data_IF_061424749121
#
_entry.id   IF_061424749121
#
_cell.length_a   1.000
_cell.length_b   1.000
_cell.length_c   1.000
_cell.angle_alpha   90.00
_cell.angle_beta   90.00
_cell.angle_gamma   90.00
#
_symmetry.space_group_name_H-M   'P 1'
#
loop_
_entity.id
_entity.type
_entity.pdbx_description
1 polymer ?
#
# COMPACT_ATOMS: atom_id res chain seq x y z
N UNK A 1 44.51 90.15 -34.56
CA UNK A 1 45.73 88.87 -34.75
C UNK A 1 45.25 88.23 -33.24
N UNK A 2 44.66 87.31 -33.04
CA UNK A 2 44.21 85.67 -32.02
C UNK A 2 45.27 86.16 -30.93
N UNK A 3 44.25 85.74 -29.75
CA UNK A 3 44.83 83.90 -29.64
C UNK A 3 43.29 83.33 -29.26
N UNK A 4 43.23 81.80 -29.31
CA UNK A 4 42.62 81.05 -29.05
C UNK A 4 42.71 80.48 -27.59
N UNK A 5 41.56 80.19 -27.10
CA UNK A 5 41.68 80.03 -25.81
C UNK A 5 40.82 78.62 -26.06
N UNK A 6 41.65 77.90 -24.70
CA UNK A 6 41.75 76.37 -24.61
C UNK A 6 40.23 76.07 -23.69
N UNK A 7 39.59 75.77 -23.88
CA UNK A 7 38.87 74.31 -22.85
C UNK A 7 39.10 73.88 -22.75
N UNK A 8 39.34 73.48 -21.57
CA UNK A 8 39.42 71.62 -20.95
C UNK A 8 37.88 71.05 -20.20
N UNK A 9 37.63 70.32 -20.85
CA UNK A 9 36.53 69.53 -20.47
C UNK A 9 36.27 68.78 -19.63
N UNK A 10 36.17 68.63 -18.49
CA UNK A 10 36.18 67.37 -17.28
C UNK A 10 35.17 66.55 -17.58
N UNK A 11 35.35 65.79 -17.99
CA UNK A 11 34.52 64.49 -18.36
C UNK A 11 34.65 63.05 -17.08
N UNK A 12 33.94 63.46 -16.11
CA UNK A 12 33.45 62.42 -15.02
C UNK A 12 33.44 61.12 -15.14
N UNK A 13 34.11 60.09 -15.88
CA UNK A 13 33.64 59.27 -15.73
C UNK A 13 33.10 58.74 -14.55
N UNK A 14 31.95 58.54 -14.83
CA UNK A 14 31.19 57.52 -13.95
C UNK A 14 31.27 55.79 -14.29
N UNK A 15 32.68 55.30 -13.67
CA UNK A 15 32.16 54.16 -13.39
C UNK A 15 30.76 53.14 -12.70
N UNK A 16 29.84 53.03 -13.27
CA UNK A 16 28.90 51.89 -12.96
C UNK A 16 29.96 50.39 -12.31
N UNK A 17 29.32 50.73 -10.64
CA UNK A 17 29.91 48.46 -10.30
C UNK A 17 28.89 47.78 -11.22
N UNK A 18 29.29 46.14 -11.82
CA UNK A 18 29.26 45.87 -12.17
C UNK A 18 27.48 44.99 -11.51
N UNK A 19 26.90 44.44 -12.20
CA UNK A 19 25.08 43.98 -11.25
C UNK A 19 25.82 42.80 -10.41
N UNK A 20 25.75 42.34 -9.48
CA UNK A 20 25.99 41.36 -8.30
C UNK A 20 24.99 40.27 -8.87
N UNK A 21 25.41 39.16 -9.62
CA UNK A 21 24.94 37.88 -10.49
C UNK A 21 24.47 36.92 -8.76
N UNK A 22 23.43 37.58 -8.74
CA UNK A 22 22.71 36.41 -7.27
C UNK A 22 23.00 35.15 -7.87
N UNK A 23 24.01 34.30 -7.58
CA UNK A 23 23.81 33.07 -7.84
C UNK A 23 22.32 31.89 -6.78
N UNK A 24 21.64 31.69 -7.47
CA UNK A 24 20.45 31.00 -6.45
C UNK A 24 20.87 29.89 -7.21
N UNK A 25 21.10 29.19 -5.75
CA UNK A 25 21.59 27.86 -5.54
C UNK A 25 20.32 27.34 -5.13
N UNK A 26 19.68 27.00 -6.43
CA UNK A 26 18.72 25.92 -6.14
C UNK A 26 18.90 24.05 -5.61
N UNK A 27 18.75 24.38 -4.18
CA UNK A 27 19.00 23.07 -3.55
C UNK A 27 17.88 22.27 -4.26
N UNK A 28 18.12 21.34 -5.00
CA UNK A 28 17.31 20.22 -5.12
C UNK A 28 17.04 19.23 -4.50
N UNK A 29 15.84 19.36 -3.66
CA UNK A 29 15.79 18.38 -2.58
C UNK A 29 15.54 17.28 -3.07
N UNK A 30 16.50 16.41 -2.98
CA UNK A 30 16.05 14.84 -3.14
C UNK A 30 15.32 14.80 -2.35
N UNK A 31 13.59 14.64 -2.73
CA UNK A 31 13.01 13.48 -2.14
C UNK A 31 13.49 12.15 -1.99
N UNK A 32 13.22 11.40 -0.87
CA UNK A 32 13.16 10.58 -0.63
C UNK A 32 12.95 9.58 -2.31
N UNK A 33 12.69 8.93 -2.88
CA UNK A 33 12.73 7.67 -3.92
C UNK A 33 11.86 6.78 -2.62
N UNK A 34 10.62 7.00 -3.01
CA UNK A 34 10.08 5.87 -1.74
C UNK A 34 9.95 4.60 -2.55
N UNK A 35 10.52 3.54 -1.79
CA UNK A 35 10.67 2.07 -2.82
C UNK A 35 9.45 1.49 -2.31
N UNK A 36 8.98 1.25 -3.75
CA UNK A 36 7.26 1.00 -3.62
C UNK A 36 7.77 -0.38 -3.15
N UNK A 37 7.09 -0.87 -2.05
CA UNK A 37 7.59 -2.12 -1.30
C UNK A 37 7.31 -3.39 -2.66
N UNK A 38 8.40 -4.50 -3.14
CA UNK A 38 8.50 -5.43 -3.90
C UNK A 38 7.39 -6.66 -3.72
N UNK A 39 5.89 -6.69 -4.06
CA UNK A 39 5.20 -7.68 -4.23
C UNK A 39 5.31 -8.61 -4.75
N UNK A 40 5.05 -9.94 -4.42
CA UNK A 40 5.05 -11.12 -5.22
C UNK A 40 4.29 -11.71 -5.04
N UNK A 41 3.34 -12.48 -6.23
CA UNK A 41 1.76 -13.19 -5.97
C UNK A 41 2.32 -14.48 -6.89
N UNK A 42 2.05 -15.68 -6.07
CA UNK A 42 2.15 -16.72 -6.75
C UNK A 42 0.77 -17.58 -6.70
N UNK A 43 0.55 -17.90 -7.64
CA UNK A 43 -0.61 -18.74 -7.57
C UNK A 43 -0.56 -20.36 -8.30
N UNK A 44 -0.92 -21.29 -7.73
CA UNK A 44 -0.92 -22.84 -8.02
C UNK A 44 -2.34 -23.31 -7.83
N UNK A 45 -2.93 -23.66 -9.30
CA UNK A 45 -4.00 -24.48 -9.16
C UNK A 45 -4.01 -25.78 -8.56
N UNK A 46 -5.03 -26.44 -7.83
CA UNK A 46 -5.24 -27.66 -6.97
C UNK A 46 -6.58 -27.77 -7.36
N UNK A 47 -6.64 -28.61 -8.31
CA UNK A 47 -8.19 -29.21 -8.80
C UNK A 47 -8.91 -27.72 -8.80
N UNK A 48 -10.25 -27.58 -8.04
CA UNK A 48 -11.13 -26.19 -8.64
C UNK A 48 -10.97 -24.96 -7.01
N UNK A 49 -9.61 -25.03 -6.54
CA UNK A 49 -9.20 -24.38 -5.67
C UNK A 49 -7.96 -23.72 -5.93
N UNK A 50 -7.78 -23.07 -5.47
CA UNK A 50 -6.36 -22.30 -6.06
C UNK A 50 -5.49 -21.87 -4.71
N UNK A 51 -4.16 -22.52 -4.94
CA UNK A 51 -2.97 -22.13 -3.48
C UNK A 51 -2.68 -20.65 -4.24
N UNK A 52 -2.54 -19.67 -3.08
CA UNK A 52 -2.08 -18.41 -3.22
C UNK A 52 -1.18 -17.94 -2.27
N UNK A 53 0.11 -17.55 -2.40
CA UNK A 53 0.95 -17.31 -1.31
C UNK A 53 1.43 -16.10 -2.31
N UNK A 54 1.29 -14.65 -1.28
CA UNK A 54 1.94 -13.40 -1.02
C UNK A 54 2.65 -13.08 -0.29
N UNK A 55 3.64 -12.35 -0.94
CA UNK A 55 4.37 -11.57 0.00
C UNK A 55 5.36 -10.41 -0.66
N UNK A 56 5.71 -9.53 0.70
CA UNK A 56 6.23 -8.25 0.63
C UNK A 56 6.98 -8.08 1.80
N UNK A 57 8.43 -7.28 1.48
CA UNK A 57 8.76 -6.75 2.19
C UNK A 57 8.40 -5.05 2.77
N UNK A 58 7.92 -4.95 4.05
CA UNK A 58 7.77 -3.41 4.54
C UNK A 58 8.54 -3.73 5.45
N UNK A 59 8.82 -1.70 5.13
CA UNK A 59 9.49 -0.72 6.17
C UNK A 59 8.74 -0.11 6.79
N UNK A 60 7.87 -0.82 7.96
CA UNK A 60 7.15 -0.37 9.00
C UNK A 60 7.58 -1.00 10.48
N UNK A 61 7.74 -0.37 11.59
CA UNK A 61 7.57 -1.54 12.92
C UNK A 61 6.31 -2.76 13.15
N UNK A 62 6.77 -3.88 13.87
CA UNK A 62 5.78 -4.74 13.47
C UNK A 62 4.24 -4.39 14.55
N UNK A 63 4.13 -3.88 15.14
CA UNK A 63 3.09 -3.15 16.34
C UNK A 63 2.00 -2.49 14.99
N UNK A 64 2.79 -1.41 14.43
CA UNK A 64 1.96 -0.74 13.17
C UNK A 64 1.56 -1.92 12.19
N UNK A 65 2.36 -2.86 11.55
CA UNK A 65 1.85 -3.71 10.77
C UNK A 65 0.65 -4.62 11.29
N UNK A 66 0.64 -4.81 12.58
CA UNK A 66 -0.39 -5.63 13.52
C UNK A 66 -1.44 -4.82 13.38
N UNK A 67 -1.28 -3.27 13.94
CA UNK A 67 -2.67 -3.09 14.04
C UNK A 67 -3.09 -2.40 12.84
N UNK A 68 -2.51 -2.74 11.43
CA UNK A 68 -2.91 -2.16 10.49
C UNK A 68 -4.02 -3.60 9.89
N UNK A 69 -3.23 -4.93 9.74
CA UNK A 69 -3.94 -6.16 9.60
C UNK A 69 -5.34 -6.13 10.33
N UNK A 70 -4.96 -5.87 11.95
CA UNK A 70 -5.78 -6.21 13.13
C UNK A 70 -7.47 -4.94 12.71
N UNK A 71 -7.28 -4.13 12.45
CA UNK A 71 -8.29 -2.60 12.03
C UNK A 71 -9.49 -3.41 10.72
N UNK A 72 -9.96 -4.23 11.19
CA UNK A 72 -11.16 -5.20 10.52
C UNK A 72 -12.02 -4.40 9.96
N UNK A 73 -12.51 -3.56 10.61
CA UNK A 73 -13.88 -2.83 10.82
C UNK A 73 -13.74 -1.97 9.64
N UNK A 74 -12.48 -1.35 9.25
CA UNK A 74 -11.78 -0.08 8.10
C UNK A 74 -11.08 -0.49 6.91
N UNK A 75 -11.56 -2.05 6.94
CA UNK A 75 -10.62 -3.12 6.23
C UNK A 75 -11.26 -2.32 4.26
N UNK A 76 -12.57 -2.22 4.13
CA UNK A 76 -13.20 -1.19 2.86
C UNK A 76 -12.39 0.01 2.65
N UNK A 77 -11.52 0.69 3.41
CA UNK A 77 -11.22 2.16 3.72
C UNK A 77 -10.00 1.98 2.73
N UNK A 78 -9.13 0.62 2.36
CA UNK A 78 -7.85 0.75 2.35
C UNK A 78 -7.71 -0.55 1.22
N UNK A 79 -8.24 -1.63 1.55
CA UNK A 79 -8.37 -2.93 0.91
C UNK A 79 -9.26 -2.79 -0.46
N UNK A 80 -8.85 -2.73 -1.78
CA UNK A 80 -9.20 -2.82 -2.80
C UNK A 80 -10.28 -3.97 -3.05
N UNK A 81 -11.97 -4.13 -3.16
CA UNK A 81 -12.10 -5.25 -3.43
C UNK A 81 -13.47 -5.37 -1.91
N UNK A 82 -12.96 -4.86 -1.19
CA UNK A 82 -13.46 -5.07 0.45
C UNK A 82 -14.69 -3.85 0.06
N UNK A 83 -15.99 -4.09 0.27
CA UNK A 83 -17.12 -2.62 0.26
C UNK A 83 -17.59 -2.85 1.61
N UNK A 84 -17.42 -3.70 2.53
CA UNK A 84 -17.54 -3.57 3.91
C UNK A 84 -16.94 -4.65 4.58
N UNK A 85 -16.58 -4.46 5.88
CA UNK A 85 -15.85 -5.22 6.82
C UNK A 85 -16.42 -5.28 8.25
N UNK A 86 -16.90 -6.21 8.87
CA UNK A 86 -17.35 -5.76 10.56
C UNK A 86 -17.03 -7.10 11.64
N UNK A 87 -16.66 -6.65 12.48
CA UNK A 87 -16.13 -7.63 13.37
C UNK A 87 -17.72 -8.07 14.08
N UNK A 88 -18.21 -9.11 13.96
CA UNK A 88 -19.44 -9.68 14.30
C UNK A 88 -19.30 -9.91 16.00
N UNK A 89 -18.13 -11.19 16.03
CA UNK A 89 -17.76 -11.22 17.45
C UNK A 89 -16.49 -11.32 18.01
N UNK A 90 -16.09 -11.17 19.13
CA UNK A 90 -14.98 -11.31 19.67
C UNK A 90 -14.96 -11.94 20.81
N UNK A 91 -13.68 -13.02 21.00
CA UNK A 91 -13.65 -13.83 21.95
C UNK A 91 -11.91 -13.91 22.67
N UNK A 92 -11.33 -13.06 23.17
CA UNK A 92 -9.98 -13.23 23.10
C UNK A 92 -9.28 -13.06 21.72
N UNK A 93 -8.59 -13.74 21.21
CA UNK A 93 -7.96 -14.10 20.11
C UNK A 93 -8.77 -14.59 18.87
N UNK A 94 -10.01 -14.89 19.65
CA UNK A 94 -10.85 -15.63 18.33
C UNK A 94 -11.73 -14.32 17.79
N UNK A 95 -11.95 -14.42 16.71
CA UNK A 95 -13.06 -13.48 16.04
C UNK A 95 -14.27 -14.24 15.31
N UNK A 96 -15.01 -13.59 14.88
CA UNK A 96 -15.93 -13.80 13.58
C UNK A 96 -16.12 -12.48 13.20
N UNK A 97 -15.04 -12.61 11.74
CA UNK A 97 -15.56 -11.35 10.90
C UNK A 97 -16.87 -11.47 9.72
N UNK A 98 -17.57 -10.84 9.27
CA UNK A 98 -18.45 -10.49 8.19
C UNK A 98 -17.45 -9.46 7.15
N UNK A 99 -17.29 -10.15 5.80
CA UNK A 99 -16.55 -9.00 4.69
C UNK A 99 -17.75 -9.80 3.31
N UNK A 100 -18.54 -8.13 3.11
CA UNK A 100 -18.76 -8.11 1.50
C UNK A 100 -18.04 -7.42 0.45
N UNK A 101 -17.68 -7.91 -0.67
CA UNK A 101 -17.14 -7.48 -1.53
C UNK A 101 -17.37 -7.99 -3.27
N UNK A 102 -15.92 -7.90 -3.72
CA UNK A 102 -16.37 -8.08 -5.18
C UNK A 102 -14.52 -8.36 -5.93
N UNK A 103 -14.56 -9.95 -6.56
CA UNK A 103 -13.40 -10.00 -7.17
C UNK A 103 -13.62 -9.12 -8.81
N UNK A 104 -12.76 -8.61 -9.63
CA UNK A 104 -13.08 -8.16 -11.07
C UNK A 104 -11.70 -8.86 -11.63
N UNK A 105 -12.63 -9.00 -12.70
CA UNK A 105 -10.86 -9.27 -13.94
C UNK A 105 -11.70 -8.75 -15.48
N UNK A 106 -11.67 -7.87 -15.78
CA UNK A 106 -12.29 -7.08 -17.16
C UNK A 106 -13.59 -6.44 -16.76
N UNK A 107 -14.34 -7.55 -17.82
CA UNK A 107 -16.25 -7.67 -17.57
C UNK A 107 -16.23 -8.73 -16.73
N UNK A 108 -15.33 -9.54 -16.55
CA UNK A 108 -16.22 -10.39 -14.88
C UNK A 108 -16.21 -9.83 -13.94
N UNK A 109 -17.40 -9.81 -12.77
CA UNK A 109 -17.18 -9.52 -11.47
C UNK A 109 -18.16 -10.88 -10.54
N UNK A 110 -17.14 -11.42 -9.54
CA UNK A 110 -17.72 -12.05 -8.82
C UNK A 110 -17.86 -11.43 -7.25
N UNK A 111 -19.25 -11.44 -6.65
CA UNK A 111 -19.52 -10.90 -5.48
C UNK A 111 -19.24 -12.00 -4.47
N UNK A 112 -18.63 -11.52 -3.89
CA UNK A 112 -17.93 -12.22 -2.26
C UNK A 112 -18.72 -11.66 -1.05
N UNK A 113 -19.21 -12.52 -0.13
CA UNK A 113 -19.78 -12.37 0.89
C UNK A 113 -19.40 -13.80 1.70
N UNK A 114 -18.83 -13.53 2.94
CA UNK A 114 -18.12 -14.53 3.35
C UNK A 114 -17.72 -13.83 5.55
N UNK A 115 -18.52 -14.69 6.16
CA UNK A 115 -18.23 -14.49 7.26
C UNK A 115 -16.81 -16.15 7.65
N UNK A 116 -16.12 -15.46 8.35
CA UNK A 116 -14.71 -15.97 8.35
C UNK A 116 -14.43 -15.88 9.87
N UNK A 117 -14.32 -17.16 10.53
CA UNK A 117 -12.95 -17.15 12.28
C UNK A 117 -11.94 -16.60 11.67
N UNK A 118 -11.31 -15.70 12.36
CA UNK A 118 -9.86 -15.46 12.17
C UNK A 118 -9.47 -15.64 14.34
N UNK A 119 -8.48 -16.26 14.14
CA UNK A 119 -7.78 -16.36 14.99
C UNK A 119 -6.10 -15.71 15.11
N UNK A 120 -5.83 -14.95 16.06
CA UNK A 120 -4.79 -13.85 16.36
C UNK A 120 -3.92 -14.19 17.13
N UNK A 121 -2.59 -14.25 16.84
CA UNK A 121 -1.55 -14.66 17.95
C UNK A 121 -0.45 -13.22 17.37
N UNK A 122 -0.36 -12.21 18.03
CA UNK A 122 -0.25 -11.50 18.23
C UNK A 122 1.06 -10.98 17.70
N UNK A 123 1.18 -9.83 16.93
CA UNK A 123 2.53 -9.75 15.98
C UNK A 123 3.11 -10.54 15.76
N UNK A 124 2.57 -11.62 15.29
CA UNK A 124 3.12 -12.84 14.16
C UNK A 124 2.18 -13.25 13.64
N UNK A 125 0.95 -13.73 13.88
CA UNK A 125 0.27 -14.54 12.90
C UNK A 125 -1.55 -13.91 12.94
N UNK A 126 -2.33 -14.02 11.76
CA UNK A 126 -3.98 -14.28 11.94
C UNK A 126 -4.17 -15.43 11.15
N UNK A 127 -4.64 -16.47 11.65
CA UNK A 127 -5.64 -17.39 10.94
C UNK A 127 -6.36 -17.34 10.65
N UNK A 128 -7.32 -17.33 9.29
CA UNK A 128 -8.67 -17.22 8.71
C UNK A 128 -9.41 -18.72 8.14
N UNK A 129 -10.10 -18.43 8.55
CA UNK A 129 -11.10 -20.35 7.94
C UNK A 129 -12.19 -19.52 7.63
N UNK A 130 -12.85 -20.23 6.64
CA UNK A 130 -13.96 -19.89 6.20
C UNK A 130 -15.40 -20.32 7.05
N UNK A 131 -16.06 -19.82 7.45
CA UNK A 131 -17.08 -20.12 8.64
C UNK A 131 -18.60 -20.40 7.62
N UNK A 132 -18.98 -19.21 6.34
CA UNK A 132 -20.02 -19.25 5.89
C UNK A 132 -19.81 -18.49 4.79
N UNK A 133 -20.73 -18.87 3.67
CA UNK A 133 -20.63 -17.40 2.10
C UNK A 133 -20.87 -18.49 0.86
N UNK A 134 -20.42 -17.60 0.09
CA UNK A 134 -20.28 -18.12 -1.38
C UNK A 134 -19.02 -18.48 -1.68
N UNK A 135 -17.93 -18.98 -0.88
CA UNK A 135 -16.88 -19.82 -1.12
C UNK A 135 -17.33 -21.28 -0.60
N UNK A 136 -17.02 -22.01 -1.32
CA UNK A 136 -17.06 -23.67 -1.43
C UNK A 136 -14.81 -23.73 0.26
N UNK A 137 -14.47 -23.17 0.28
CA UNK A 137 -13.46 -23.26 0.69
C UNK A 137 -12.54 -21.54 0.99
N UNK A 138 -12.05 -21.52 2.12
CA UNK A 138 -11.55 -20.14 2.09
C UNK A 138 -10.42 -20.20 3.78
N UNK A 139 -9.04 -21.03 3.42
CA UNK A 139 -8.30 -21.18 4.44
C UNK A 139 -6.93 -20.28 3.94
N UNK A 140 -6.86 -19.24 4.97
CA UNK A 140 -5.62 -18.26 4.88
C UNK A 140 -4.47 -18.29 6.34
N UNK A 141 -3.46 -17.69 5.96
CA UNK A 141 -2.99 -17.18 7.13
C UNK A 141 -2.24 -16.01 6.67
N UNK A 142 -1.96 -14.86 7.48
CA UNK A 142 -1.10 -13.85 7.57
C UNK A 142 0.19 -14.12 8.27
N UNK A 143 1.27 -13.80 7.77
CA UNK A 143 2.47 -14.05 8.89
C UNK A 143 2.88 -12.70 8.80
N UNK A 144 3.73 -12.23 10.07
CA UNK A 144 4.73 -11.17 10.52
C UNK A 144 6.24 -11.66 10.63
N UNK A 145 7.05 -11.35 9.65
CA UNK A 145 8.22 -12.25 10.05
C UNK A 145 9.92 -10.94 10.03
N UNK A 146 9.67 -10.33 10.78
CA UNK A 146 11.13 -9.49 11.07
C UNK A 146 12.56 -10.00 10.09
N UNK A 147 13.03 -8.93 9.90
CA UNK A 147 14.75 -9.71 9.22
C UNK A 147 15.35 -9.05 10.14
N UNK A 148 16.57 -8.94 9.79
CA UNK A 148 17.71 -8.66 10.84
C UNK A 148 18.19 -6.98 10.43
N UNK A 149 17.91 -7.08 9.02
CA UNK A 149 17.95 -5.95 8.23
C UNK A 149 16.88 -4.63 8.48
N UNK A 150 16.30 -4.93 9.41
CA UNK A 150 15.41 -4.03 10.24
C UNK A 150 13.83 -4.12 9.23
N UNK A 151 14.19 -4.74 7.97
CA UNK A 151 12.93 -4.93 7.22
C UNK A 151 11.90 -5.88 7.95
N UNK A 152 10.45 -5.95 7.48
CA UNK A 152 9.66 -7.26 8.05
C UNK A 152 9.20 -7.89 6.61
N UNK A 153 8.89 -9.22 6.60
CA UNK A 153 8.61 -9.72 5.32
C UNK A 153 6.81 -9.68 6.20
N UNK A 154 5.99 -9.60 5.55
CA UNK A 154 4.68 -9.66 5.13
C UNK A 154 4.01 -11.20 4.73
N UNK A 155 3.84 -12.18 5.08
CA UNK A 155 3.47 -12.91 3.87
C UNK A 155 1.79 -13.21 4.33
N UNK A 156 0.66 -13.37 3.11
CA UNK A 156 -0.28 -14.14 2.86
C UNK A 156 0.13 -15.78 2.32
N UNK A 157 -0.79 -16.83 2.86
CA UNK A 157 -0.73 -17.95 1.93
C UNK A 157 -2.25 -18.21 2.42
N UNK A 158 -2.63 -18.74 1.10
CA UNK A 158 -4.50 -19.13 1.56
C UNK A 158 -4.55 -20.24 0.39
N UNK A 159 -5.93 -20.87 0.28
CA UNK A 159 -6.19 -21.85 -0.25
C UNK A 159 -7.68 -21.78 -0.71
N UNK A 160 -8.34 -20.70 -1.71
CA UNK A 160 -9.30 -20.23 -1.88
C UNK A 160 -10.12 -21.28 -3.25
N UNK A 161 -11.49 -21.52 -2.93
CA UNK A 161 -12.26 -22.25 -3.77
C UNK A 161 -13.80 -21.41 -3.81
N UNK A 162 -13.78 -21.10 -5.23
CA UNK A 162 -15.25 -20.51 -5.51
C UNK A 162 -16.60 -21.56 -5.29
N UNK A 163 -17.15 -21.12 -4.60
CA UNK A 163 -18.54 -21.88 -4.87
C UNK A 163 -19.51 -22.21 -6.01
N UNK A 164 -19.27 -21.40 -7.09
CA UNK A 164 -19.83 -21.46 -8.46
C UNK A 164 -18.68 -21.54 -9.44
N UNK A 165 -18.65 -22.58 -10.00
CA UNK A 165 -17.44 -23.21 -11.03
C UNK A 165 -17.41 -22.09 -12.14
N UNK A 166 -16.02 -22.07 -12.07
CA UNK A 166 -15.43 -21.44 -12.86
C UNK A 166 -14.69 -21.52 -13.97
N UNK A 167 -14.21 -21.55 -14.90
CA UNK A 167 -13.49 -22.32 -16.05
C UNK A 167 -12.22 -21.57 -15.15
N UNK A 168 -10.87 -22.64 -15.85
CA UNK A 168 -9.53 -21.80 -14.83
C UNK A 168 -9.04 -21.04 -15.60
N UNK A 169 -9.12 -20.56 -16.86
CA UNK A 169 -8.66 -19.31 -17.37
C UNK A 169 -9.70 -18.39 -17.42
N UNK A 170 -10.59 -18.04 -16.46
CA UNK A 170 -11.20 -17.04 -15.70
C UNK A 170 -10.77 -17.11 -14.25
N UNK A 171 -11.12 -18.34 -13.68
CA UNK A 171 -10.67 -18.26 -12.48
C UNK A 171 -9.76 -18.07 -11.62
N UNK A 172 -8.48 -18.85 -11.98
CA UNK A 172 -7.24 -18.49 -12.01
C UNK A 172 -6.56 -17.13 -11.98
N UNK A 173 -6.71 -16.03 -13.17
CA UNK A 173 -6.33 -14.91 -13.33
C UNK A 173 -7.00 -13.85 -12.23
N UNK A 174 -8.36 -13.96 -12.10
CA UNK A 174 -9.52 -13.75 -11.54
C UNK A 174 -9.06 -13.29 -9.88
N UNK A 175 -8.86 -14.52 -9.22
CA UNK A 175 -8.36 -14.62 -7.98
C UNK A 175 -6.59 -14.08 -7.77
N UNK A 176 -5.94 -14.69 -8.53
CA UNK A 176 -4.55 -13.87 -9.05
C UNK A 176 -5.17 -12.40 -8.81
N UNK A 177 -5.45 -11.50 -9.86
CA UNK A 177 -5.54 -10.02 -9.99
C UNK A 177 -6.35 -9.25 -8.45
N UNK A 178 -7.34 -10.33 -7.70
CA UNK A 178 -8.07 -9.79 -6.65
C UNK A 178 -7.09 -9.81 -5.61
N UNK A 179 -6.46 -10.79 -5.43
CA UNK A 179 -5.72 -10.95 -4.33
C UNK A 179 -4.40 -10.10 -4.36
N UNK A 180 -3.65 -9.52 -5.48
CA UNK A 180 -2.93 -9.08 -5.61
C UNK A 180 -2.86 -7.34 -5.36
N UNK A 181 -4.45 -7.21 -5.79
CA UNK A 181 -5.09 -6.10 -5.15
C UNK A 181 -4.81 -5.71 -4.00
N UNK A 182 -5.91 -6.60 -3.28
CA UNK A 182 -6.00 -6.91 -1.78
C UNK A 182 -4.73 -6.54 -1.06
N UNK A 183 -3.60 -7.62 -1.25
CA UNK A 183 -2.70 -7.56 -0.12
C UNK A 183 -1.87 -5.88 -0.54
N UNK A 184 -1.60 -5.83 -1.91
CA UNK A 184 -0.91 -4.71 -2.33
C UNK A 184 -1.77 -3.09 -1.55
N UNK A 185 -3.07 -3.28 -1.50
CA UNK A 185 -3.67 -2.13 -0.67
C UNK A 185 -3.37 -1.92 1.11
N UNK A 186 -3.00 -3.50 1.25
CA UNK A 186 -2.77 -3.78 2.31
C UNK A 186 -1.15 -3.34 2.92
N UNK A 187 -0.39 -3.17 2.37
CA UNK A 187 0.71 -2.94 2.00
C UNK A 187 1.09 -1.50 2.22
N UNK A 188 0.62 -1.11 0.81
CA UNK A 188 0.15 0.17 0.71
C UNK A 188 -0.26 1.06 2.18
N UNK A 189 -1.30 0.89 2.77
CA UNK A 189 -1.89 1.38 3.74
C UNK A 189 -0.77 1.34 4.98
N UNK A 190 0.10 0.19 5.33
CA UNK A 190 0.51 -0.18 5.89
C UNK A 190 1.85 0.36 6.17
N UNK A 191 2.77 0.85 4.96
CA UNK A 191 3.49 2.16 4.90
C UNK A 191 3.22 3.35 5.11
N UNK A 192 1.73 3.44 4.43
CA UNK A 192 1.44 5.19 4.54
C UNK A 192 1.43 5.72 6.01
N UNK A 193 0.48 4.56 6.62
CA UNK A 193 0.73 4.74 8.22
C UNK A 193 2.44 5.12 8.55
N UNK A 194 3.32 4.39 8.41
CA UNK A 194 4.76 4.07 8.56
C UNK A 194 5.45 5.56 8.57
N UNK A 195 4.82 6.13 7.22
CA UNK A 195 5.28 7.93 7.04
C UNK A 195 4.81 8.82 7.95
N UNK A 196 5.51 9.39 8.47
CA UNK A 196 4.71 10.43 9.29
C UNK A 196 4.64 11.78 8.21
N UNK A 197 5.41 11.97 7.71
CA UNK A 197 4.93 12.61 6.51
C UNK A 197 3.69 12.75 5.57
N UNK A 198 3.19 11.58 5.10
CA UNK A 198 2.29 11.33 4.69
C UNK A 198 0.99 11.11 5.64
N UNK A 199 1.19 10.87 6.76
CA UNK A 199 0.17 10.83 8.02
C UNK A 199 -0.39 11.98 8.30
N UNK A 200 0.11 13.05 7.74
CA UNK A 200 -0.32 14.61 8.11
C UNK A 200 -1.60 15.09 7.49
N UNK A 201 -2.33 15.35 7.85
CA UNK A 201 -3.75 15.62 7.22
C UNK A 201 -3.45 16.96 6.35
N UNK A 202 -3.78 17.06 5.58
CA UNK A 202 -3.34 18.20 4.68
C UNK A 202 -3.96 19.59 5.41
N UNK A 203 -3.10 20.01 5.37
CA UNK A 203 -3.03 21.48 6.39
C UNK A 203 -4.16 22.12 5.67
N UNK A 204 -5.44 22.69 5.90
CA UNK A 204 -6.48 22.94 5.34
C UNK A 204 -5.72 24.99 4.82
N UNK A 205 -5.78 24.86 3.47
CA UNK A 205 -5.24 25.45 2.62
C UNK A 205 -6.82 26.63 2.45
#
# INVERSE_FOLDING_TARGET
>A
MLPTVLKLSLDAVFTRPPPATLLVVAALAMAPAQASADISVACTPQGAAVQITARALVHAPVELIWQTLTDYDHLSEFVPGIASSHVVSRQGAHLVVEQHGSARLWIFSYPIRVTVASTERPYRSIDVHLLQGNLRRLDGAYRIEPKPDGTTELIWTGLVEPDTPLPAFIRNPLLRRSISDQFAGMVHEIERRADPWLARPAASR
#
